data_IF_096367956428
#
_entry.id   IF_096367956428
#
_cell.length_a   1.000
_cell.length_b   1.000
_cell.length_c   1.000
_cell.angle_alpha   90.00
_cell.angle_beta   90.00
_cell.angle_gamma   90.00
#
_symmetry.space_group_name_H-M   'P 1'
#
loop_
_entity.id
_entity.type
_entity.pdbx_description
1 polymer ?
#
# COMPACT_ATOMS: atom_id res chain seq x y z
N UNK A 1 14.39 3.49 -0.14
CA UNK A 1 13.76 2.55 0.72
C UNK A 1 12.44 1.97 0.25
N UNK A 2 12.21 0.86 0.71
CA UNK A 2 11.08 0.11 -0.07
C UNK A 2 9.71 0.00 1.14
N UNK A 3 8.19 0.71 0.18
CA UNK A 3 7.89 0.86 0.93
C UNK A 3 6.73 -0.38 0.51
N UNK A 4 6.13 -0.84 1.62
CA UNK A 4 5.36 -2.41 1.50
C UNK A 4 4.15 -2.01 1.61
N UNK A 5 3.05 -2.57 0.89
CA UNK A 5 1.90 -2.54 1.45
C UNK A 5 1.13 -4.21 1.11
N UNK A 6 0.77 -4.58 2.58
CA UNK A 6 -0.21 -5.49 2.74
C UNK A 6 -1.58 -5.81 2.83
N UNK A 7 -1.91 -6.55 2.01
CA UNK A 7 -3.75 -6.23 1.94
C UNK A 7 -3.97 -7.48 2.43
N UNK A 8 -4.37 -7.62 3.87
CA UNK A 8 -5.52 -8.57 4.64
C UNK A 8 -6.96 -8.46 4.75
N UNK A 9 -7.88 -9.17 4.77
CA UNK A 9 -8.90 -9.55 5.01
C UNK A 9 -9.65 -8.19 5.89
N UNK A 10 -8.76 -8.00 6.78
CA UNK A 10 -9.41 -7.20 7.76
C UNK A 10 -8.79 -5.57 7.56
N UNK A 11 -7.39 -5.74 7.44
CA UNK A 11 -6.69 -4.34 7.75
C UNK A 11 -5.63 -4.51 6.33
N UNK A 12 -5.10 -3.27 5.87
CA UNK A 12 -3.96 -3.05 4.80
C UNK A 12 -3.34 -2.41 5.85
N UNK A 13 -1.76 -2.85 5.43
CA UNK A 13 -0.57 -2.34 6.57
C UNK A 13 0.53 -2.04 5.19
N UNK A 14 0.59 -0.73 5.72
CA UNK A 14 1.57 0.24 4.86
C UNK A 14 2.79 0.62 5.71
N UNK A 15 4.04 0.01 5.43
CA UNK A 15 5.00 0.50 6.16
C UNK A 15 6.43 0.51 5.23
N UNK A 16 7.27 1.20 5.76
CA UNK A 16 8.55 1.38 5.06
C UNK A 16 9.47 0.71 5.39
N UNK A 17 10.25 0.37 4.79
CA UNK A 17 11.00 -0.65 5.09
C UNK A 17 12.85 -0.09 4.65
N UNK A 18 13.55 0.17 5.48
CA UNK A 18 15.05 0.72 5.33
C UNK A 18 16.18 -0.10 4.73
N UNK A 19 17.11 0.27 4.78
CA UNK A 19 18.06 -0.35 4.30
C UNK A 19 18.84 -0.84 5.33
N UNK A 20 18.47 -0.97 6.48
CA UNK A 20 18.57 -1.74 7.85
C UNK A 20 17.62 -3.56 7.79
N UNK A 21 17.12 -3.26 6.76
CA UNK A 21 15.53 -4.22 6.70
C UNK A 21 14.66 -4.26 7.84
N UNK A 22 14.44 -3.03 8.38
CA UNK A 22 13.68 -2.82 9.78
C UNK A 22 12.45 -1.94 8.77
N UNK A 23 11.38 -2.41 9.78
CA UNK A 23 10.37 -0.95 9.40
C UNK A 23 10.46 0.13 10.34
N UNK A 24 10.53 1.32 9.92
CA UNK A 24 10.68 2.15 10.36
C UNK A 24 9.29 3.08 10.55
N UNK A 25 8.48 2.89 9.74
CA UNK A 25 7.10 3.64 10.06
C UNK A 25 5.73 2.49 9.16
N UNK A 26 4.96 2.78 10.08
CA UNK A 26 4.10 1.79 9.38
C UNK A 26 2.42 2.38 10.59
N UNK A 27 1.44 2.21 9.69
CA UNK A 27 0.16 2.28 9.82
C UNK A 27 -0.50 1.60 9.16
N UNK A 28 -2.12 1.65 9.63
CA UNK A 28 -3.02 0.13 9.43
C UNK A 28 -4.44 1.19 8.83
N UNK A 29 -4.97 0.75 7.79
CA UNK A 29 -6.21 1.17 7.37
C UNK A 29 -7.08 -0.12 7.41
N UNK A 30 -8.29 -0.05 8.04
CA UNK A 30 -9.02 -0.89 7.37
C UNK A 30 -9.53 -1.31 5.86
N UNK A 31 -9.61 -2.58 5.73
CA UNK A 31 -9.80 -3.04 5.06
C UNK A 31 -11.24 -2.80 4.22
N UNK A 32 -12.16 -3.19 4.88
CA UNK A 32 -13.22 -2.67 4.45
C UNK A 32 -13.46 -1.34 4.59
N UNK A 33 -13.21 -0.12 5.43
CA UNK A 33 -13.18 1.20 4.99
C UNK A 33 -12.66 1.46 4.01
N UNK A 34 -11.89 1.06 3.07
CA UNK A 34 -11.05 1.34 2.18
C UNK A 34 -11.92 0.93 0.41
N UNK A 35 -12.14 0.06 0.73
CA UNK A 35 -13.51 -0.99 -0.16
C UNK A 35 -14.38 -0.48 -0.27
N UNK A 36 -14.88 0.50 0.61
CA UNK A 36 -16.36 1.50 0.87
C UNK A 36 -15.92 2.69 0.35
N UNK A 37 -14.27 2.58 0.12
CA UNK A 37 -14.31 4.58 -0.61
C UNK A 37 -14.58 5.19 0.28
N UNK A 38 -13.84 5.30 1.71
CA UNK A 38 -14.16 5.95 2.28
C UNK A 38 -13.47 6.94 1.89
N UNK A 39 -13.88 8.70 1.52
CA UNK A 39 -12.98 9.49 0.91
C UNK A 39 -11.66 9.95 1.66
N UNK A 40 -11.88 9.96 2.78
CA UNK A 40 -10.70 10.70 3.61
C UNK A 40 -9.36 9.44 3.46
N UNK A 41 -9.92 8.33 3.75
CA UNK A 41 -9.10 7.28 3.58
C UNK A 41 -8.00 6.99 2.31
N UNK A 42 -8.69 7.36 0.90
CA UNK A 42 -8.57 7.49 -0.86
C UNK A 42 -7.26 8.80 -0.54
N UNK A 43 -8.19 9.37 -0.16
CA UNK A 43 -7.25 11.24 -0.22
C UNK A 43 -6.13 10.81 0.21
N UNK A 44 -5.60 10.63 1.81
CA UNK A 44 -4.42 10.02 2.34
C UNK A 44 -3.56 9.23 2.09
N UNK A 45 -4.13 8.19 1.30
CA UNK A 45 -3.37 7.36 0.87
C UNK A 45 -3.04 7.95 -0.71
N UNK A 46 -3.72 8.75 -1.49
CA UNK A 46 -3.06 9.12 -2.40
C UNK A 46 -1.43 10.08 -2.32
N UNK A 47 -2.33 11.22 -1.62
CA UNK A 47 -1.36 12.08 -0.79
C UNK A 47 0.36 11.22 -0.18
N UNK A 48 -0.10 10.29 0.35
CA UNK A 48 1.22 9.85 0.80
C UNK A 48 1.96 8.94 -0.45
N UNK A 49 1.36 8.50 -1.09
CA UNK A 49 2.18 7.82 -2.57
C UNK A 49 2.55 8.80 -2.94
N UNK A 50 1.86 10.01 -3.23
CA UNK A 50 3.05 11.01 -3.88
C UNK A 50 4.24 11.64 -3.39
N UNK A 51 4.14 11.56 -2.49
CA UNK A 51 5.30 11.79 -1.43
C UNK A 51 6.50 11.35 -1.26
N UNK A 52 5.82 9.97 -1.23
CA UNK A 52 6.71 8.86 -1.65
C UNK A 52 7.81 8.38 -2.63
N UNK A 53 6.73 8.68 -3.57
CA UNK A 53 7.59 8.58 -4.60
C UNK A 53 8.44 9.84 -5.19
N UNK A 54 8.09 10.88 -4.74
CA UNK A 54 9.34 11.79 -4.88
C UNK A 54 10.99 11.48 -4.56
N UNK A 55 10.66 10.60 -3.54
CA UNK A 55 12.07 10.33 -2.86
C UNK A 55 12.90 9.31 -3.67
N UNK A 56 12.16 8.51 -4.84
CA UNK A 56 12.86 7.69 -5.46
C UNK A 56 12.68 6.33 -4.76
N UNK A 57 11.34 6.12 -4.09
CA UNK A 57 11.27 4.89 -3.09
C UNK A 57 10.64 3.47 -4.22
N UNK A 58 11.19 2.61 -3.70
CA UNK A 58 10.41 1.10 -4.71
C UNK A 58 9.26 0.71 -3.80
N UNK A 59 8.03 0.30 -4.64
CA UNK A 59 6.71 -0.28 -3.96
C UNK A 59 6.72 -1.34 -4.28
N UNK A 60 5.85 -2.27 -2.92
CA UNK A 60 5.70 -3.52 -3.23
C UNK A 60 4.52 -3.83 -2.54
N UNK A 61 3.28 -4.91 -3.37
CA UNK A 61 1.88 -4.59 -2.84
C UNK A 61 1.82 -6.28 -2.90
N UNK A 62 1.46 -6.82 -1.74
CA UNK A 62 1.39 -8.21 -1.17
C UNK A 62 -0.73 -8.56 -0.90
N UNK A 63 -0.87 -9.06 -1.40
CA UNK A 63 -2.62 -9.23 -1.76
C UNK A 63 -3.36 -10.23 -1.54
N UNK A 64 -4.40 -10.46 -0.42
CA UNK A 64 -5.21 -12.03 -0.50
C UNK A 64 -6.92 -11.22 -0.70
N UNK A 65 -6.86 -10.08 -1.09
CA UNK A 65 -8.05 -9.34 -1.48
C UNK A 65 -8.16 -8.81 -2.52
N UNK A 66 -8.86 -9.69 -3.62
CA UNK A 66 -8.63 -8.75 -5.19
C UNK A 66 -9.03 -7.70 -5.22
N UNK A 67 -10.29 -7.27 -4.56
CA UNK A 67 -11.14 -6.13 -4.75
C UNK A 67 -10.27 -5.12 -4.40
N UNK A 68 -9.55 -4.87 -3.18
CA UNK A 68 -8.64 -3.81 -2.40
C UNK A 68 -7.55 -3.96 -3.50
N UNK A 69 -7.18 -4.43 -3.97
CA UNK A 69 -5.98 -4.97 -5.16
C UNK A 69 -5.86 -3.76 -6.12
N UNK A 70 -7.31 -4.03 -6.50
CA UNK A 70 -8.14 -3.84 -8.24
C UNK A 70 -8.02 -1.65 -7.38
N UNK A 71 -8.41 -1.43 -6.33
CA UNK A 71 -8.64 -0.08 -6.12
C UNK A 71 -7.20 0.66 -5.77
N UNK A 72 -6.71 -0.32 -5.31
CA UNK A 72 -4.90 0.37 -5.20
C UNK A 72 -4.32 0.32 -6.18
N UNK A 73 -4.65 -0.75 -6.89
CA UNK A 73 -3.31 -0.65 -8.32
C UNK A 73 -4.06 0.93 -9.31
N UNK A 74 -5.40 1.26 -9.25
CA UNK A 74 -5.69 2.11 -9.85
C UNK A 74 -5.33 3.60 -9.45
N UNK A 75 -5.16 3.74 -7.82
CA UNK A 75 -4.20 5.02 -7.36
C UNK A 75 -3.00 4.61 -7.48
N UNK A 76 -2.11 3.93 -7.76
CA UNK A 76 -0.85 3.89 -8.38
C UNK A 76 -0.39 4.02 -9.56
N UNK A 77 -1.67 3.54 -10.64
CA UNK A 77 -1.62 4.07 -12.11
C UNK A 77 -1.98 5.80 -12.15
N UNK A 78 -2.59 6.54 -11.20
CA UNK A 78 -3.07 7.75 -11.33
C UNK A 78 -1.95 8.19 -10.62
N UNK A 79 -1.02 7.89 -9.84
CA UNK A 79 0.28 8.70 -9.48
C UNK A 79 1.23 8.40 -10.70
N UNK A 80 1.38 7.73 -11.27
CA UNK A 80 2.29 7.35 -12.61
C UNK A 80 3.79 6.34 -11.79
N UNK A 81 2.96 5.47 -10.46
CA UNK A 81 4.34 4.48 -9.83
C UNK A 81 3.78 3.04 -10.16
N UNK A 82 4.98 2.31 -10.52
CA UNK A 82 4.47 0.86 -11.36
C UNK A 82 5.25 0.02 -9.83
N UNK A 83 3.80 -0.68 -9.00
CA UNK A 83 4.77 -1.34 -7.78
C UNK A 83 4.56 -2.65 -8.46
N UNK A 84 5.74 -3.69 -7.65
CA UNK A 84 5.51 -4.79 -7.73
C UNK A 84 4.51 -5.42 -7.00
N UNK A 85 3.67 -6.26 -7.90
CA UNK A 85 2.57 -7.26 -7.23
C UNK A 85 3.15 -8.54 -6.77
N UNK A 86 2.48 -8.56 -5.82
CA UNK A 86 2.95 -10.26 -5.33
C UNK A 86 1.23 -11.05 -4.68
N UNK A 87 1.42 -12.06 -5.54
CA UNK A 87 -0.52 -12.49 -5.32
C UNK A 87 -0.05 -13.40 -4.12
N UNK A 88 -0.09 -13.44 -2.54
CA UNK A 88 0.12 -14.41 -1.62
C UNK A 88 -1.04 -14.57 -0.89
N UNK A 89 -1.08 -15.48 0.02
CA UNK A 89 -1.55 -15.90 0.98
C UNK A 89 -0.81 -15.42 2.78
N UNK A 90 -0.02 -15.14 2.43
CA UNK A 90 1.48 -14.84 3.71
C UNK A 90 1.43 -13.12 3.55
N UNK A 91 1.09 -12.75 4.60
CA UNK A 91 1.77 -11.17 4.72
C UNK A 91 2.98 -11.22 4.57
N UNK A 92 3.60 -9.78 4.11
CA UNK A 92 4.67 -9.36 3.87
C UNK A 92 5.45 -8.31 5.32
N UNK A 93 4.58 -7.93 6.24
CA UNK A 93 4.55 -7.15 7.26
C UNK A 93 4.61 -7.84 8.17
#
# INVERSE_FOLDING_TARGET
MLIAIDIGNTNILIGTIGVDGDIHDQYRISTNDFIENKESIYSDLVESLKIKNHDNNEFIIASVVPNALSQISAIFNQCQVVPKIIKTTDPIL
#
